data_IF_251796722910
#
_entry.id   IF_251796722910
#
_cell.length_a   1.000
_cell.length_b   1.000
_cell.length_c   1.000
_cell.angle_alpha   90.00
_cell.angle_beta   90.00
_cell.angle_gamma   90.00
#
_symmetry.space_group_name_H-M   'P 1'
#
loop_
_entity.id
_entity.type
_entity.pdbx_description
1 polymer ?
#
# COMPACT_ATOMS: atom_id res chain seq x y z
N UNK A 1 -33.53 8.81 -6.35
CA UNK A 1 -32.29 8.24 -5.71
C UNK A 1 -30.69 8.95 -5.29
N UNK A 2 -30.69 9.38 -4.61
CA UNK A 2 -29.29 10.43 -4.18
C UNK A 2 -28.12 9.78 -4.35
N UNK A 3 -27.16 10.38 -5.42
CA UNK A 3 -26.22 9.72 -5.88
C UNK A 3 -25.33 9.44 -4.35
N UNK A 4 -25.00 8.44 -3.96
CA UNK A 4 -23.89 8.52 -2.88
C UNK A 4 -22.21 8.95 -3.05
N UNK A 5 -22.33 10.45 -2.49
CA UNK A 5 -20.73 10.84 -2.63
C UNK A 5 -19.94 9.94 -2.58
N UNK A 6 -19.11 9.05 -2.84
CA UNK A 6 -17.95 8.35 -3.16
C UNK A 6 -17.58 8.52 -1.52
N UNK A 7 -16.65 8.53 -0.61
CA UNK A 7 -16.00 8.79 0.31
C UNK A 7 -14.67 8.45 -0.56
N UNK A 8 -13.81 9.60 -0.83
CA UNK A 8 -12.84 9.64 -1.51
C UNK A 8 -11.64 9.83 -0.21
N UNK A 9 -11.26 8.41 -0.11
CA UNK A 9 -9.97 7.97 0.40
C UNK A 9 -8.44 8.48 0.10
N UNK A 10 -8.34 8.98 1.70
CA UNK A 10 -7.12 9.46 1.44
C UNK A 10 -5.70 8.87 1.55
N UNK A 11 -4.75 8.93 0.88
CA UNK A 11 -3.61 8.26 0.41
C UNK A 11 -3.11 7.12 1.68
N UNK A 12 -3.34 7.68 2.70
CA UNK A 12 -3.13 6.70 3.94
C UNK A 12 -4.18 5.46 3.79
N UNK A 13 -5.16 6.16 3.77
CA UNK A 13 -6.56 5.12 3.51
C UNK A 13 -6.50 3.79 2.95
N UNK A 14 -6.07 4.45 1.66
CA UNK A 14 -5.75 3.52 0.22
C UNK A 14 -4.31 2.60 0.37
N UNK A 15 -3.41 2.55 0.76
CA UNK A 15 -2.68 2.51 0.95
C UNK A 15 -2.00 1.17 2.04
N UNK A 16 -2.95 1.48 3.41
CA UNK A 16 -3.08 0.67 4.33
C UNK A 16 -4.25 -0.41 4.01
N UNK A 17 -5.52 0.21 3.46
CA UNK A 17 -6.42 -0.90 2.79
C UNK A 17 -5.42 -1.89 1.75
N UNK A 18 -5.08 -1.47 0.96
CA UNK A 18 -4.51 -2.29 -0.30
C UNK A 18 -3.42 -3.20 0.67
N UNK A 19 -2.18 -2.89 1.23
CA UNK A 19 -1.84 -3.86 2.28
C UNK A 19 -2.76 -4.89 3.28
N UNK A 20 -3.67 -4.24 3.98
CA UNK A 20 -4.19 -5.21 4.39
C UNK A 20 -4.96 -6.29 3.50
N UNK A 21 -5.48 -6.09 2.60
CA UNK A 21 -6.47 -6.85 1.39
C UNK A 21 -5.55 -8.08 1.04
N UNK A 22 -4.51 -7.28 0.19
CA UNK A 22 -2.91 -8.05 0.01
C UNK A 22 -2.26 -9.18 0.60
N UNK A 23 -2.16 -8.80 1.70
CA UNK A 23 -1.75 -9.52 2.55
C UNK A 23 -1.06 -11.17 2.20
N UNK A 24 -1.91 -11.92 1.85
CA UNK A 24 -1.96 -13.07 1.58
C UNK A 24 -0.90 -13.72 0.61
N UNK A 25 -0.83 -12.46 -0.39
CA UNK A 25 -0.57 -12.72 -1.99
C UNK A 25 1.14 -12.15 -2.07
N UNK A 26 0.99 -10.87 -0.96
CA UNK A 26 2.52 -10.19 -1.16
C UNK A 26 3.38 -10.69 -0.51
N UNK A 27 4.73 -10.93 -0.73
CA UNK A 27 5.94 -11.18 -0.37
C UNK A 27 6.23 -9.74 0.23
N UNK A 28 5.94 -9.39 1.59
CA UNK A 28 6.30 -8.59 2.26
C UNK A 28 7.79 -8.29 2.75
N UNK A 29 8.20 -9.47 2.59
CA UNK A 29 10.19 -9.24 3.38
C UNK A 29 10.62 -8.38 2.00
N UNK A 30 10.02 -9.20 0.98
CA UNK A 30 10.64 -8.76 -0.22
C UNK A 30 10.12 -7.23 -1.06
N UNK A 31 9.16 -6.53 -0.76
CA UNK A 31 8.25 -5.57 -0.35
C UNK A 31 9.54 -4.54 0.28
N UNK A 32 9.18 -4.93 1.55
CA UNK A 32 10.27 -4.24 2.57
C UNK A 32 11.61 -4.10 1.67
N UNK A 33 12.20 -5.21 1.21
CA UNK A 33 14.13 -5.20 0.43
C UNK A 33 14.21 -4.22 -0.47
N UNK A 34 12.93 -4.11 -1.43
CA UNK A 34 12.78 -3.45 -2.52
C UNK A 34 12.72 -1.76 -2.28
N UNK A 35 11.65 -1.77 -0.84
CA UNK A 35 11.70 -0.28 -0.89
C UNK A 35 12.66 -0.10 0.35
N UNK A 36 13.79 -0.56 0.58
CA UNK A 36 14.64 -0.13 1.69
C UNK A 36 14.23 0.33 2.98
N UNK A 37 13.09 -0.07 3.20
CA UNK A 37 12.48 0.02 4.46
C UNK A 37 12.83 -1.47 5.75
N UNK A 38 13.49 -0.87 6.96
CA UNK A 38 14.12 -2.05 7.90
C UNK A 38 12.93 -3.06 7.84
N UNK A 39 13.53 -4.15 8.31
CA UNK A 39 12.69 -5.64 8.23
C UNK A 39 11.87 -5.93 8.99
N UNK A 40 10.71 -6.14 8.87
CA UNK A 40 9.22 -6.12 10.00
C UNK A 40 8.62 -4.62 9.96
N UNK A 41 8.96 -3.70 9.29
CA UNK A 41 8.18 -2.68 9.12
C UNK A 41 6.84 -2.54 8.78
N UNK A 42 6.78 -3.31 7.99
CA UNK A 42 5.65 -3.67 6.84
C UNK A 42 4.82 -4.63 7.56
N UNK A 43 5.28 -5.88 8.35
CA UNK A 43 4.80 -6.81 9.22
C UNK A 43 4.47 -6.74 10.36
N UNK A 44 4.68 -5.40 11.12
CA UNK A 44 4.08 -4.65 12.14
C UNK A 44 3.14 -4.07 11.96
N UNK A 45 3.31 -3.54 10.90
CA UNK A 45 1.67 -2.74 10.43
C UNK A 45 0.78 -3.56 10.21
N UNK A 46 1.04 -5.09 9.49
CA UNK A 46 -0.20 -5.97 9.51
C UNK A 46 -0.69 -7.12 10.75
N UNK A 47 0.38 -6.60 11.26
CA UNK A 47 0.18 -7.92 12.26
C UNK A 47 -0.38 -7.31 13.74
N UNK A 48 0.21 -5.83 13.88
CA UNK A 48 -0.21 -5.28 15.20
C UNK A 48 -0.74 -4.07 14.76
N UNK A 49 -0.90 -3.68 13.54
CA UNK A 49 -1.70 -2.36 13.10
C UNK A 49 -0.91 -0.83 13.58
N UNK A 50 0.82 -1.29 13.82
CA UNK A 50 1.74 -0.59 14.09
C UNK A 50 1.82 0.62 13.02
N UNK A 51 1.89 2.25 13.19
CA UNK A 51 1.66 2.96 12.30
C UNK A 51 2.98 2.89 11.21
N UNK A 52 2.86 2.81 10.13
CA UNK A 52 4.09 3.37 9.08
C UNK A 52 3.76 4.95 9.20
N UNK A 53 4.95 5.34 8.59
CA UNK A 53 5.35 7.18 8.38
C UNK A 53 5.00 7.74 7.19
N UNK A 54 4.12 8.45 7.39
CA UNK A 54 4.07 9.46 6.27
C UNK A 54 4.99 8.96 4.78
N UNK A 55 6.19 9.22 5.43
CA UNK A 55 7.11 9.31 4.20
C UNK A 55 7.07 7.82 3.81
N UNK A 56 7.01 6.64 4.62
CA UNK A 56 6.83 5.40 4.04
C UNK A 56 5.41 5.09 3.46
N UNK A 57 4.14 5.73 4.05
CA UNK A 57 3.69 5.51 2.99
C UNK A 57 3.03 5.78 1.39
N UNK A 58 3.84 7.31 1.55
CA UNK A 58 4.22 7.99 0.10
C UNK A 58 5.44 7.18 -0.88
N UNK A 59 6.31 6.65 -0.25
CA UNK A 59 6.96 5.63 -1.16
C UNK A 59 6.16 4.24 -1.52
N UNK A 60 5.71 3.87 -0.83
CA UNK A 60 4.30 2.12 -1.10
C UNK A 60 3.36 2.88 -2.08
N UNK A 61 2.99 4.19 -1.77
CA UNK A 61 1.87 4.92 -3.01
C UNK A 61 2.43 5.10 -4.08
N UNK A 62 3.81 5.79 -4.53
CA UNK A 62 4.27 5.50 -5.53
C UNK A 62 4.73 4.22 -6.22
N UNK A 63 5.43 3.61 -5.65
CA UNK A 63 5.51 2.02 -5.89
C UNK A 63 4.27 1.08 -7.15
N UNK A 64 3.11 1.16 -5.87
CA UNK A 64 1.94 0.76 -6.44
C UNK A 64 1.41 1.25 -7.78
N UNK A 65 1.46 2.47 -7.74
CA UNK A 65 1.29 3.18 -8.87
C UNK A 65 1.91 3.31 -9.85
N UNK A 66 3.22 2.63 -9.98
CA UNK A 66 4.09 2.53 -11.22
C UNK A 66 3.69 1.02 -11.27
N UNK A 67 3.30 0.29 -10.41
CA UNK A 67 3.15 -1.30 -10.67
C UNK A 67 1.79 -1.43 -11.77
N UNK A 68 0.73 -0.16 -10.80
CA UNK A 68 -0.33 -0.36 -11.97
C UNK A 68 -0.29 -0.06 -13.17
N UNK A 69 0.53 1.57 -13.46
CA UNK A 69 0.78 2.31 -15.13
C UNK A 69 1.40 1.08 -15.54
N UNK A 70 2.27 0.58 -15.58
CA UNK A 70 2.93 -0.45 -16.20
C UNK A 70 2.44 -1.64 -16.83
N UNK A 71 1.11 -2.40 -15.87
CA UNK A 71 0.82 -2.96 -16.15
C UNK A 71 -0.09 -2.57 -16.80
N UNK A 72 -0.79 -1.45 -17.25
CA UNK A 72 -1.64 -0.80 -17.73
C UNK A 72 -1.26 -0.88 -19.31
N UNK A 73 -0.21 -0.34 -19.68
CA UNK A 73 0.39 -0.12 -20.89
C UNK A 73 0.51 -1.08 -22.18
N UNK A 74 -0.08 -2.38 -21.82
CA UNK A 74 0.03 -3.71 -22.51
C UNK A 74 -1.46 -3.74 -23.75
N UNK A 75 -2.11 -2.47 -24.11
CA UNK A 75 -3.59 -2.51 -25.03
C UNK A 75 -3.00 -1.93 -25.88
#
# INVERSE_FOLDING_TARGET
MRKKKEKKYTKRERVEGWLMENQKILNITGLETKLQFPQGTIHKFIKYQRNITDRRIETIDEMIKDMAYSYIDEE
#
